data_IF_811827179174
#
_entry.id   IF_811827179174
#
_cell.length_a   1.000
_cell.length_b   1.000
_cell.length_c   1.000
_cell.angle_alpha   90.00
_cell.angle_beta   90.00
_cell.angle_gamma   90.00
#
_symmetry.space_group_name_H-M   'P 1'
#
loop_
_entity.id
_entity.type
_entity.pdbx_description
1 polymer ?
#
# COMPACT_ATOMS: atom_id res chain seq x y z
N UNK A 1 -1.68 17.05 -22.35
CA UNK A 1 -0.99 17.72 -21.06
C UNK A 1 -1.90 17.38 -19.64
N UNK A 2 -2.02 16.41 -18.86
CA UNK A 2 -2.86 16.45 -18.04
C UNK A 2 -2.72 17.60 -16.86
N UNK A 3 -4.03 17.89 -16.71
CA UNK A 3 -4.05 19.16 -15.71
C UNK A 3 -3.65 18.73 -14.39
N UNK A 4 -2.75 20.14 -14.26
CA UNK A 4 -2.48 19.35 -12.91
C UNK A 4 -3.31 20.39 -11.36
N UNK A 5 -3.68 19.31 -10.98
CA UNK A 5 -4.85 19.27 -10.00
C UNK A 5 -4.10 19.31 -8.19
N UNK A 6 -4.83 20.13 -7.76
CA UNK A 6 -4.29 20.45 -6.29
C UNK A 6 -3.83 18.91 -5.76
N UNK A 7 -4.86 17.97 -5.98
CA UNK A 7 -4.50 16.47 -5.51
C UNK A 7 -3.30 16.12 -5.62
N UNK A 8 -2.73 16.16 -7.54
CA UNK A 8 -1.80 15.76 -8.03
C UNK A 8 -0.55 16.49 -7.59
N UNK A 9 -0.55 18.00 -7.07
CA UNK A 9 0.69 18.40 -6.57
C UNK A 9 0.96 18.35 -5.59
N UNK A 10 -0.22 18.46 -4.48
CA UNK A 10 -0.08 17.48 -3.15
C UNK A 10 0.75 16.10 -2.87
N UNK A 11 0.68 15.06 -4.06
CA UNK A 11 1.48 14.31 -4.13
C UNK A 11 2.52 13.58 -4.55
N UNK A 12 3.08 14.99 -5.57
CA UNK A 12 4.05 15.40 -5.99
C UNK A 12 4.74 15.62 -4.72
N UNK A 13 4.68 16.88 -4.23
CA UNK A 13 5.17 16.99 -2.57
C UNK A 13 5.61 15.88 -1.61
N UNK A 14 4.79 15.58 -1.58
CA UNK A 14 4.19 14.33 -0.52
C UNK A 14 5.90 13.58 -1.00
N UNK A 15 6.52 13.05 -2.10
CA UNK A 15 7.46 12.67 -2.63
C UNK A 15 8.79 13.47 -1.94
N UNK A 16 8.45 14.73 -2.79
CA UNK A 16 9.85 15.62 -2.32
C UNK A 16 10.15 15.47 -1.42
N UNK A 17 9.57 15.73 -0.11
CA UNK A 17 9.53 16.02 1.67
C UNK A 17 9.88 15.30 1.51
N UNK A 18 9.71 14.06 1.35
CA UNK A 18 9.98 12.40 2.20
C UNK A 18 11.68 12.47 1.46
N UNK A 19 11.98 12.69 0.67
CA UNK A 19 13.29 12.57 -0.07
C UNK A 19 14.12 13.63 0.49
N UNK A 20 13.62 14.87 0.35
CA UNK A 20 14.33 16.39 1.01
C UNK A 20 14.35 16.84 2.36
N UNK A 21 13.72 16.46 3.06
CA UNK A 21 13.42 17.05 4.57
C UNK A 21 13.11 15.89 5.47
N UNK A 22 13.66 16.08 6.56
CA UNK A 22 13.80 15.30 7.77
C UNK A 22 11.85 15.13 8.59
N UNK A 23 11.67 13.89 8.05
CA UNK A 23 9.90 13.42 8.17
C UNK A 23 10.24 12.51 9.49
N UNK A 24 10.90 12.31 10.56
CA UNK A 24 11.30 11.43 11.11
C UNK A 24 10.24 11.59 12.23
N UNK A 25 9.55 10.24 12.76
CA UNK A 25 8.70 11.00 14.03
C UNK A 25 9.19 10.73 15.05
N UNK A 26 8.70 11.91 16.12
CA UNK A 26 9.57 12.36 17.54
C UNK A 26 8.76 11.18 18.49
N UNK A 27 7.92 10.52 17.85
CA UNK A 27 7.20 9.93 18.91
C UNK A 27 7.76 7.79 18.60
N UNK A 28 8.25 6.84 19.37
CA UNK A 28 8.50 5.53 19.46
C UNK A 28 7.42 5.08 18.97
N UNK A 29 7.76 3.86 18.41
CA UNK A 29 6.81 2.61 18.32
C UNK A 29 6.26 1.95 18.90
N UNK A 30 6.72 2.02 20.23
CA UNK A 30 6.28 0.94 21.57
C UNK A 30 6.84 -0.56 21.26
N UNK A 31 7.50 -0.36 20.19
CA UNK A 31 8.25 -1.90 20.16
C UNK A 31 9.28 -2.04 20.87
N UNK A 32 10.40 -1.11 21.26
CA UNK A 32 10.95 -1.66 22.33
C UNK A 32 10.75 -1.40 23.59
N UNK A 33 9.10 -1.86 24.04
CA UNK A 33 9.14 -2.47 25.88
C UNK A 33 8.73 -3.59 25.17
N UNK A 34 9.01 -4.38 24.06
CA UNK A 34 8.35 -5.94 23.99
C UNK A 34 10.02 -6.70 23.77
N UNK A 35 10.47 -7.53 24.89
CA UNK A 35 11.72 -8.23 25.05
C UNK A 35 11.40 -9.94 24.82
N UNK A 36 11.96 -10.14 24.01
CA UNK A 36 11.96 -12.24 23.96
C UNK A 36 12.80 -12.65 24.95
N UNK A 37 12.36 -13.93 25.70
CA UNK A 37 13.27 -14.14 26.51
C UNK A 37 14.43 -14.99 25.66
N UNK A 38 15.35 -14.43 25.69
CA UNK A 38 16.52 -15.41 25.53
C UNK A 38 16.68 -16.74 26.01
N UNK A 39 17.16 -17.20 24.94
CA UNK A 39 17.47 -19.00 25.05
C UNK A 39 18.39 -19.38 24.35
N UNK A 40 19.68 -19.89 25.00
CA UNK A 40 20.76 -20.07 24.51
C UNK A 40 20.54 -21.46 23.27
N UNK A 41 19.86 -22.03 23.51
CA UNK A 41 20.21 -23.33 22.65
C UNK A 41 18.21 -23.21 22.97
N UNK A 42 17.75 -22.90 21.55
CA UNK A 42 16.42 -23.02 21.51
C UNK A 42 15.26 -24.10 20.68
N UNK A 43 16.26 -25.63 20.51
CA UNK A 43 16.10 -26.53 20.14
C UNK A 43 15.22 -26.78 19.12
N UNK A 44 15.23 -25.29 18.04
CA UNK A 44 14.55 -24.55 16.84
C UNK A 44 15.38 -24.95 15.41
N UNK A 45 15.06 -25.47 14.76
CA UNK A 45 15.98 -25.55 13.41
C UNK A 45 15.58 -24.54 12.75
N UNK A 46 16.08 -23.37 12.06
CA UNK A 46 15.75 -22.04 11.57
C UNK A 46 15.41 -22.55 10.55
N UNK A 47 15.37 -23.17 9.30
CA UNK A 47 14.95 -24.33 7.86
C UNK A 47 13.63 -24.17 8.20
N UNK A 48 12.96 -24.37 9.94
CA UNK A 48 11.76 -24.97 10.13
C UNK A 48 11.00 -24.30 10.22
N UNK A 49 11.40 -23.01 10.12
CA UNK A 49 10.31 -22.08 10.85
C UNK A 49 9.49 -21.48 9.48
N UNK A 50 8.27 -21.89 9.61
CA UNK A 50 7.30 -21.48 8.91
C UNK A 50 6.56 -20.14 9.01
N UNK A 51 6.93 -19.62 7.87
CA UNK A 51 6.39 -17.67 8.19
C UNK A 51 5.15 -17.45 7.27
N UNK A 52 4.50 -18.44 6.82
CA UNK A 52 3.76 -18.72 5.95
C UNK A 52 1.78 -17.89 6.13
N UNK A 53 1.47 -17.24 5.75
CA UNK A 53 0.29 -16.80 6.09
C UNK A 53 -1.18 -16.42 4.78
N UNK A 54 -2.38 -17.61 5.27
CA UNK A 54 -3.19 -17.59 4.09
C UNK A 54 -4.13 -16.15 4.63
N UNK A 55 -4.71 -14.98 3.84
CA UNK A 55 -5.16 -14.01 3.87
C UNK A 55 -5.93 -13.68 2.60
N UNK A 56 -7.25 -13.74 2.70
CA UNK A 56 -8.32 -12.72 1.35
C UNK A 56 -7.69 -14.36 0.40
N UNK A 57 -7.81 -15.52 0.71
CA UNK A 57 -6.70 -16.38 0.05
C UNK A 57 -6.09 -16.61 -1.21
N UNK A 58 -5.28 -15.29 -0.41
CA UNK A 58 -3.69 -15.56 -0.99
C UNK A 58 -2.64 -15.76 0.01
N UNK A 59 -1.63 -16.83 -0.91
CA UNK A 59 -0.84 -17.19 0.50
C UNK A 59 0.45 -16.53 0.35
N UNK A 60 0.36 -15.70 1.53
CA UNK A 60 1.94 -15.14 2.11
C UNK A 60 3.35 -15.52 2.47
N UNK A 61 4.29 -15.19 2.31
CA UNK A 61 5.26 -16.53 2.18
C UNK A 61 6.07 -15.47 3.99
N UNK A 62 5.66 -14.19 4.74
CA UNK A 62 5.77 -14.03 5.21
C UNK A 62 4.30 -12.84 6.03
N UNK A 63 4.27 -12.22 7.03
CA UNK A 63 3.09 -11.54 7.63
C UNK A 63 3.70 -10.21 7.42
N UNK A 64 3.79 -9.91 5.93
CA UNK A 64 4.40 -8.34 5.89
C UNK A 64 3.49 -7.67 4.88
N UNK A 65 3.13 -6.72 5.02
CA UNK A 65 2.47 -6.05 3.65
C UNK A 65 3.63 -4.43 3.52
N UNK A 66 3.20 -3.96 2.00
CA UNK A 66 4.37 -2.69 1.68
C UNK A 66 2.77 -1.86 1.91
N UNK A 67 2.89 -0.75 2.82
CA UNK A 67 1.69 0.05 3.70
C UNK A 67 1.58 1.23 2.10
N UNK A 68 0.47 0.96 1.93
CA UNK A 68 -0.27 2.57 1.46
C UNK A 68 0.19 3.39 1.39
N UNK A 69 0.75 4.02 0.29
CA UNK A 69 1.77 5.48 0.61
C UNK A 69 1.27 6.25 -0.84
N UNK A 70 1.44 6.15 -2.04
CA UNK A 70 1.24 6.81 -3.08
C UNK A 70 0.62 6.51 -4.20
N UNK A 71 0.31 7.32 -5.29
CA UNK A 71 -0.17 7.16 -6.48
C UNK A 71 -0.62 8.09 -7.23
N UNK A 72 -1.26 8.68 -8.66
CA UNK A 72 -1.77 9.63 -9.05
C UNK A 72 -0.95 10.66 -9.67
N UNK A 73 0.30 10.07 -9.78
CA UNK A 73 1.67 11.26 -10.64
C UNK A 73 2.44 10.17 -11.27
N UNK A 74 2.91 10.43 -12.33
CA UNK A 74 3.75 9.20 -13.21
C UNK A 74 4.69 8.64 -12.00
N UNK A 75 5.57 9.03 -11.77
CA UNK A 75 6.87 8.65 -10.60
C UNK A 75 6.23 8.47 -9.70
N UNK A 76 5.18 8.38 -9.03
CA UNK A 76 4.41 7.51 -8.39
C UNK A 76 3.86 6.58 -8.65
N UNK A 77 3.77 6.05 -10.17
CA UNK A 77 2.99 4.65 -11.02
C UNK A 77 4.62 3.94 -11.05
N UNK A 78 5.87 5.00 -11.29
CA UNK A 78 7.01 3.80 -11.22
C UNK A 78 7.14 2.95 -9.99
N UNK A 79 7.15 3.70 -8.82
CA UNK A 79 7.56 3.74 -7.37
C UNK A 79 6.75 2.37 -7.04
N UNK A 80 5.83 2.63 -7.68
CA UNK A 80 4.37 1.53 -7.17
C UNK A 80 4.93 0.34 -7.78
N UNK A 81 4.99 0.16 -9.20
CA UNK A 81 5.88 -1.18 -9.94
C UNK A 81 6.69 -1.68 -9.58
N UNK A 82 7.80 -0.86 -9.31
CA UNK A 82 9.27 -1.18 -8.11
C UNK A 82 9.06 -1.57 -7.09
N UNK A 83 7.93 -1.33 -6.32
CA UNK A 83 7.23 -2.29 -4.86
C UNK A 83 6.90 -3.50 -5.10
N UNK A 84 5.64 -3.36 -6.16
CA UNK A 84 4.72 -4.42 -6.83
C UNK A 84 6.18 -5.51 -7.28
N UNK A 85 6.61 -5.38 -7.86
CA UNK A 85 7.82 -6.15 -8.52
C UNK A 85 8.61 -6.64 -7.14
N UNK A 86 9.18 -5.96 -6.18
CA UNK A 86 9.60 -6.48 -4.94
C UNK A 86 9.02 -7.90 -4.24
N UNK A 87 7.13 -7.17 -4.03
CA UNK A 87 6.61 -7.62 -3.24
C UNK A 87 6.22 -9.18 -3.55
N UNK A 88 6.19 -9.13 -5.21
CA UNK A 88 5.78 -10.24 -6.02
C UNK A 88 7.21 -11.04 -5.62
N UNK A 89 8.34 -10.63 -6.23
CA UNK A 89 9.56 -11.47 -5.48
C UNK A 89 9.79 -12.12 -4.36
N UNK A 90 9.22 -11.43 -3.10
CA UNK A 90 9.22 -11.70 -2.15
C UNK A 90 8.16 -12.91 -1.45
N UNK A 91 6.84 -12.61 -2.25
CA UNK A 91 5.31 -13.27 -1.91
C UNK A 91 4.80 -12.71 -0.84
N UNK A 92 5.19 -10.90 -0.30
CA UNK A 92 4.73 -10.75 0.52
C UNK A 92 2.82 -9.74 -0.34
N UNK A 93 2.42 -8.91 0.70
CA UNK A 93 1.05 -8.34 0.17
C UNK A 93 1.65 -6.94 0.09
N UNK A 94 0.56 -6.45 -0.77
CA UNK A 94 0.98 -4.62 -1.24
C UNK A 94 -0.49 -3.88 -0.94
N UNK A 95 -0.62 -2.27 -0.55
CA UNK A 95 -1.22 -1.96 -0.54
C UNK A 95 -1.46 -0.51 -1.21
N UNK A 96 -1.89 -0.34 -2.38
CA UNK A 96 -1.72 1.10 -3.38
C UNK A 96 -2.07 2.38 -2.00
N UNK A 97 -1.67 3.68 -2.52
CA UNK A 97 -2.20 4.93 -2.38
C UNK A 97 -3.41 4.70 -2.60
N UNK A 98 -4.34 6.14 -1.71
CA UNK A 98 -5.46 6.59 -2.22
C UNK A 98 -5.64 6.47 -3.01
N UNK A 99 -7.01 5.87 -4.18
CA UNK A 99 -7.05 5.81 -5.33
C UNK A 99 -8.22 6.85 -6.12
N UNK A 100 -8.41 7.76 -4.63
CA UNK A 100 -9.06 8.80 -5.41
C UNK A 100 -8.70 10.02 -6.25
N UNK A 101 -7.79 9.96 -6.20
CA UNK A 101 -7.37 10.98 -7.96
C UNK A 101 -7.50 10.20 -9.44
N UNK A 102 -7.51 8.62 -9.04
CA UNK A 102 -7.63 7.95 -10.60
C UNK A 102 -9.47 7.97 -10.45
N UNK A 103 -10.03 7.93 -9.34
CA UNK A 103 -11.71 7.95 -9.90
C UNK A 103 -12.24 8.87 -10.08
N UNK A 104 -11.37 10.28 -9.78
CA UNK A 104 -11.46 11.89 -10.07
C UNK A 104 -11.70 11.72 -11.43
N UNK A 105 -10.07 11.14 -11.58
CA UNK A 105 -9.07 11.60 -13.21
C UNK A 105 -9.12 9.98 -13.36
N UNK A 106 -10.19 9.38 -14.64
CA UNK A 106 -9.63 8.00 -14.88
C UNK A 106 -8.22 7.97 -15.98
N UNK A 107 -7.94 8.94 -16.05
CA UNK A 107 -6.40 9.29 -16.84
C UNK A 107 -5.43 9.22 -15.88
N UNK A 108 -5.48 8.81 -14.29
CA UNK A 108 -4.23 8.80 -13.52
C UNK A 108 -4.80 7.09 -13.14
N UNK A 109 -5.66 6.62 -13.71
CA UNK A 109 -5.66 5.06 -13.43
C UNK A 109 -4.52 4.34 -13.60
N UNK A 110 -3.86 4.48 -14.73
CA UNK A 110 -2.28 4.11 -15.38
C UNK A 110 -1.70 3.98 -13.96
N UNK A 111 -1.22 4.69 -13.43
CA UNK A 111 -0.50 5.11 -12.07
C UNK A 111 -0.72 4.38 -10.94
N UNK A 112 -1.68 3.83 -11.04
CA UNK A 112 -1.77 2.98 -9.98
C UNK A 112 -1.70 0.98 -10.30
N UNK A 113 -1.68 0.73 -12.01
CA UNK A 113 -1.96 -0.42 -12.54
C UNK A 113 -0.39 -1.32 -12.40
N UNK A 114 -0.35 -2.48 -11.25
CA UNK A 114 0.56 -2.98 -10.92
C UNK A 114 0.65 -4.63 -10.71
N UNK A 115 -0.65 -4.61 -11.03
CA UNK A 115 -1.20 -6.41 -11.20
C UNK A 115 -0.36 -6.77 -12.24
N UNK A 116 0.02 -6.22 -13.30
CA UNK A 116 0.70 -6.80 -14.70
C UNK A 116 2.29 -7.36 -14.10
N UNK A 117 2.87 -6.69 -13.17
CA UNK A 117 4.07 -6.88 -12.50
C UNK A 117 4.34 -7.82 -11.11
N UNK A 118 3.14 -7.84 -10.42
CA UNK A 118 2.49 -8.59 -9.42
C UNK A 118 1.38 -9.28 -9.46
N UNK A 119 1.01 -10.32 -10.37
CA UNK A 119 -0.21 -11.08 -10.48
C UNK A 119 -0.70 -11.96 -9.57
N UNK A 120 0.37 -12.64 -8.93
CA UNK A 120 -0.35 -13.17 -7.54
C UNK A 120 -0.19 -12.71 -6.12
N UNK A 121 0.18 -11.64 -6.08
CA UNK A 121 0.37 -10.93 -4.62
C UNK A 121 -1.05 -10.35 -4.13
N UNK A 122 -1.25 -10.54 -2.87
CA UNK A 122 -2.04 -10.26 -2.06
C UNK A 122 -2.04 -8.70 -2.23
N UNK A 123 -2.96 -7.87 -3.30
CA UNK A 123 -2.82 -6.97 -3.33
C UNK A 123 -4.39 -5.74 -2.74
N UNK A 124 -3.80 -4.65 -2.09
CA UNK A 124 -5.30 -4.01 -1.21
C UNK A 124 -5.27 -2.51 -1.97
N UNK A 125 -6.72 -2.66 -2.38
CA UNK A 125 -6.92 -1.19 -2.98
C UNK A 125 -7.15 -0.07 -1.64
N UNK A 126 -7.34 1.43 -2.00
CA UNK A 126 -7.10 2.06 -0.79
C UNK A 126 -8.18 3.35 -1.17
N UNK A 127 -9.03 3.91 -0.24
CA UNK A 127 -9.68 4.97 -0.33
C UNK A 127 -9.81 5.30 0.78
N UNK A 128 -9.74 6.87 1.31
CA UNK A 128 -10.01 7.38 2.37
C UNK A 128 -11.36 7.23 3.05
N UNK A 129 -11.84 6.68 4.39
CA UNK A 129 -13.24 6.60 4.75
C UNK A 129 -13.91 7.83 4.76
N UNK A 130 -13.53 9.24 4.79
CA UNK A 130 -13.87 10.52 5.01
C UNK A 130 -14.79 10.46 3.68
N UNK A 131 -14.08 9.95 2.29
CA UNK A 131 -14.66 9.89 1.16
C UNK A 131 -16.24 9.84 1.14
N UNK A 132 -16.99 8.49 2.02
CA UNK A 132 -17.60 7.92 1.59
C UNK A 132 -18.92 9.33 3.10
N UNK A 133 -18.49 10.17 3.63
CA UNK A 133 -19.51 11.51 4.04
C UNK A 133 -19.04 12.28 2.50
N UNK A 134 -18.61 12.25 1.77
CA UNK A 134 -18.64 14.01 0.38
C UNK A 134 -19.38 12.74 -1.05
N UNK A 135 -20.38 11.64 -0.55
CA UNK A 135 -20.66 11.24 -1.94
C UNK A 135 -20.59 9.55 -2.16
N UNK A 136 -19.30 8.95 -1.53
CA UNK A 136 -18.76 8.30 -2.04
C UNK A 136 -19.61 7.51 -1.65
N UNK A 137 -19.67 5.86 -2.90
CA UNK A 137 -20.41 4.42 -2.27
C UNK A 137 -20.12 3.66 -2.21
N UNK A 138 -21.44 2.56 -2.34
CA UNK A 138 -20.48 0.65 -2.88
C UNK A 138 -19.83 1.37 -4.31
N UNK A 139 -20.11 2.15 -4.85
CA UNK A 139 -19.94 1.95 -6.77
C UNK A 139 -18.36 2.36 -6.51
N UNK A 140 -18.66 3.92 -6.11
CA UNK A 140 -16.66 3.99 -5.77
C UNK A 140 -15.65 3.00 -5.28
N UNK A 141 -15.85 2.63 -4.46
CA UNK A 141 -15.56 1.19 -3.08
C UNK A 141 -15.28 0.13 -4.09
N UNK A 142 -16.13 -0.56 -5.37
CA UNK A 142 -15.78 -1.02 -6.16
C UNK A 142 -15.09 -1.05 -7.08
N UNK A 143 -15.38 0.48 -7.94
CA UNK A 143 -14.02 0.60 -9.01
C UNK A 143 -12.77 1.03 -8.39
N UNK A 144 -12.25 1.61 -7.35
CA UNK A 144 -11.32 1.25 -7.00
C UNK A 144 -10.84 -0.02 -6.66
N UNK A 145 -11.55 -1.29 -6.48
CA UNK A 145 -10.85 -2.70 -5.92
C UNK A 145 -11.02 -3.25 -7.83
N UNK A 146 -11.75 -2.68 -8.89
CA UNK A 146 -12.02 -3.53 -10.48
C UNK A 146 -10.69 -2.55 -10.85
N UNK A 147 -10.47 -1.38 -10.82
CA UNK A 147 -9.41 -0.40 -11.38
C UNK A 147 -7.72 -1.37 -10.94
N UNK A 148 -7.43 -2.06 -10.40
CA UNK A 148 -6.30 -2.47 -10.17
C UNK A 148 -6.57 -3.68 -9.68
N UNK A 149 -7.56 -4.86 -10.14
CA UNK A 149 -7.91 -5.87 -10.12
C UNK A 149 -7.29 -6.53 -8.38
N UNK A 150 -7.32 -5.44 -7.51
CA UNK A 150 -7.37 -5.93 -5.99
C UNK A 150 -8.40 -7.00 -5.26
N UNK A 151 -7.58 -7.38 -4.09
CA UNK A 151 -7.94 -8.89 -3.72
C UNK A 151 -9.00 -8.28 -2.31
N UNK A 152 -8.84 -7.14 -2.14
CA UNK A 152 -9.74 -6.27 -0.78
C UNK A 152 -9.44 -5.27 -1.07
N UNK A 153 -10.25 -3.93 -0.16
CA UNK A 153 -10.22 -2.57 -0.17
C UNK A 153 -9.90 -2.05 1.40
N UNK A 154 -8.83 -1.22 1.48
CA UNK A 154 -8.57 -0.66 2.96
C UNK A 154 -9.58 0.92 2.56
N UNK A 155 -9.77 0.97 3.75
CA UNK A 155 -10.70 2.25 3.89
C UNK A 155 -9.77 2.70 4.96
N UNK A 156 -8.55 3.70 4.72
CA UNK A 156 -7.84 4.38 5.57
C UNK A 156 -8.59 5.27 6.38
N UNK A 157 -8.45 5.83 7.84
CA UNK A 157 -8.94 6.69 8.74
C UNK A 157 -8.03 7.91 9.11
N UNK A 158 -8.26 8.81 8.54
CA UNK A 158 -7.58 9.93 8.20
C UNK A 158 -8.02 10.89 9.57
N UNK A 159 -7.43 11.41 10.26
CA UNK A 159 -8.42 12.53 11.50
C UNK A 159 -8.17 14.14 10.88
N UNK A 160 -7.77 14.31 9.71
CA UNK A 160 -7.80 15.37 9.04
C UNK A 160 -9.10 16.41 8.68
#
# INVERSE_FOLDING_TARGET
MPKVTATSSRKADHIRINLEEDVRSSLGTGLERYHFSHQALPELDLEAIDLTQKLFGRVLKAPVLISSMTGGTPEAGELNRTLAAAAQATGIAMGLGSQRAAIEDPALAATFQVRQVAPDILLLANLGAIQLNYGYGVEECQRAVDMIAADALILHLNAL
#
